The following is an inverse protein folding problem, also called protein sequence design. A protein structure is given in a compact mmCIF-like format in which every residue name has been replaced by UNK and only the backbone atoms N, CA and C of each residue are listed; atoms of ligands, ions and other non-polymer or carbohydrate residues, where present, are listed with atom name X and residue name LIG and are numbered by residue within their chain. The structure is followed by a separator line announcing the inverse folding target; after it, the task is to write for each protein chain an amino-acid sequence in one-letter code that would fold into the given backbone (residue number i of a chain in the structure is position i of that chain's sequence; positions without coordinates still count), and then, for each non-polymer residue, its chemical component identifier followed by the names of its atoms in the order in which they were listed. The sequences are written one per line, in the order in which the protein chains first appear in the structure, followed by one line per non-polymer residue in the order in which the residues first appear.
data_IF_025187402639
#
_entry.id   IF_025187402639
#
_cell.length_a   1.000
_cell.length_b   1.000
_cell.length_c   1.000
_cell.angle_alpha   90.00
_cell.angle_beta   90.00
_cell.angle_gamma   90.00
#
_symmetry.space_group_name_H-M   'P 1'
#
loop_
_entity.id
_entity.type
_entity.pdbx_description
1 polymer ?
#
# COMPACT_ATOMS: atom_id res chain seq x y z
N UNK A 1 -35.82 -6.47 22.44
CA UNK A 1 -35.66 -7.23 21.09
C UNK A 1 -35.59 -8.39 20.61
N UNK A 2 -35.41 -9.47 21.17
CA UNK A 2 -34.91 -11.06 20.71
C UNK A 2 -35.87 -11.55 20.34
N UNK A 3 -36.87 -11.65 19.68
CA UNK A 3 -37.92 -12.69 19.91
C UNK A 3 -38.92 -12.62 18.63
N UNK A 4 -38.59 -12.24 17.66
CA UNK A 4 -39.25 -12.38 16.95
C UNK A 4 -38.44 -11.98 14.94
N UNK A 5 -37.80 -12.80 14.77
CA UNK A 5 -37.05 -13.19 13.84
C UNK A 5 -36.61 -15.05 13.78
N UNK A 6 -37.56 -16.00 13.48
CA UNK A 6 -37.35 -17.54 12.96
C UNK A 6 -35.85 -17.71 11.87
N UNK A 7 -35.61 -16.70 11.14
CA UNK A 7 -34.91 -16.48 9.75
C UNK A 7 -33.77 -15.66 10.35
N UNK A 8 -33.73 -14.52 11.39
CA UNK A 8 -32.25 -14.28 12.01
C UNK A 8 -31.57 -15.33 13.01
N UNK A 9 -32.64 -16.27 13.46
CA UNK A 9 -32.42 -17.36 13.86
C UNK A 9 -31.53 -18.39 13.26
N UNK A 10 -32.07 -19.10 11.90
CA UNK A 10 -31.22 -19.76 11.42
C UNK A 10 -30.15 -18.94 11.17
N UNK A 11 -29.66 -18.37 10.71
CA UNK A 11 -28.39 -17.29 10.13
C UNK A 11 -27.45 -17.57 11.15
N UNK A 12 -28.07 -17.76 12.71
CA UNK A 12 -27.10 -18.04 13.78
C UNK A 12 -26.20 -19.15 13.36
N UNK A 13 -26.46 -20.39 12.63
CA UNK A 13 -26.28 -21.55 12.51
C UNK A 13 -24.56 -21.33 11.42
N UNK A 14 -24.22 -20.44 11.02
CA UNK A 14 -23.36 -20.33 10.38
C UNK A 14 -22.87 -18.67 10.24
N UNK A 15 -21.89 -17.83 10.39
CA UNK A 15 -21.38 -16.94 10.66
C UNK A 15 -21.11 -16.27 9.08
N UNK A 16 -21.12 -15.41 8.63
CA UNK A 16 -20.54 -15.30 6.61
C UNK A 16 -18.81 -15.05 7.29
N UNK A 17 -18.70 -16.75 6.42
CA UNK A 17 -17.12 -16.58 6.79
C UNK A 17 -16.65 -15.64 5.00
N UNK A 18 -15.31 -15.03 5.26
CA UNK A 18 -14.72 -14.42 3.90
C UNK A 18 -13.68 -15.06 4.26
N UNK A 19 -12.97 -15.62 2.91
CA UNK A 19 -11.83 -16.18 2.52
C UNK A 19 -11.11 -15.33 1.85
N UNK A 20 -9.61 -15.21 1.76
CA UNK A 20 -8.96 -14.50 1.20
C UNK A 20 -8.32 -15.23 -0.38
N UNK A 21 -9.11 -16.21 -0.24
CA UNK A 21 -8.63 -17.07 -1.80
C UNK A 21 -9.74 -16.49 -2.74
N UNK A 22 -9.60 -16.49 -4.04
CA UNK A 22 -10.76 -15.86 -5.12
C UNK A 22 -11.42 -17.19 -5.19
N UNK A 23 -12.61 -17.44 -5.70
CA UNK A 23 -13.39 -18.30 -6.02
C UNK A 23 -13.95 -19.40 -4.97
N UNK A 24 -14.22 -18.36 -3.62
CA UNK A 24 -15.17 -19.79 -2.71
C UNK A 24 -16.10 -19.44 -3.32
N UNK A 25 -16.99 -18.42 -3.95
CA UNK A 25 -18.52 -18.29 -4.28
C UNK A 25 -18.57 -18.63 -5.30
N UNK A 26 -19.03 -20.01 -5.63
CA UNK A 26 -19.66 -20.67 -6.83
C UNK A 26 -21.35 -21.01 -7.68
N UNK A 27 -21.24 -19.83 -6.49
CA UNK A 27 -22.69 -19.37 -7.04
C UNK A 27 -23.70 -18.46 -6.29
N UNK A 28 -24.59 -18.04 -6.68
CA UNK A 28 -25.44 -16.48 -6.09
C UNK A 28 -25.84 -17.64 -4.96
N UNK A 29 -26.08 -16.89 -3.88
CA UNK A 29 -26.57 -17.39 -2.60
C UNK A 29 -27.52 -15.88 -2.07
N UNK A 30 -28.58 -16.56 -1.73
CA UNK A 30 -29.89 -15.98 -1.06
C UNK A 30 -29.84 -15.70 0.13
N UNK A 31 -30.16 -14.90 0.90
CA UNK A 31 -29.98 -14.04 1.96
C UNK A 31 -31.01 -13.45 2.09
N UNK A 32 -31.76 -13.99 3.55
CA UNK A 32 -33.85 -13.21 3.46
C UNK A 32 -33.06 -12.26 5.07
N UNK A 33 -32.93 -10.83 3.93
CA UNK A 33 -32.04 -10.13 5.46
C UNK A 33 -33.06 -8.82 5.32
N UNK A 34 -34.18 -9.09 4.89
CA UNK A 34 -35.26 -7.93 5.16
C UNK A 34 -36.70 -8.41 5.70
N UNK A 35 -37.25 -7.79 6.66
CA UNK A 35 -38.72 -8.49 6.70
C UNK A 35 -40.34 -8.03 6.01
N UNK A 36 -39.43 -6.71 4.90
CA UNK A 36 -40.43 -6.44 3.87
C UNK A 36 -40.53 -7.75 2.97
N UNK A 37 -39.57 -8.75 3.08
CA UNK A 37 -39.92 -9.69 1.62
C UNK A 37 -38.46 -9.56 0.93
N UNK A 38 -38.10 -8.47 1.12
CA UNK A 38 -36.73 -8.17 0.35
C UNK A 38 -35.92 -9.08 0.33
N UNK A 39 -34.84 -9.79 -1.10
CA UNK A 39 -34.06 -10.39 -0.71
C UNK A 39 -32.36 -10.06 -0.78
N UNK A 40 -31.38 -10.19 -0.66
CA UNK A 40 -29.99 -10.21 -1.02
C UNK A 40 -29.05 -11.19 -1.59
N UNK A 41 -28.52 -10.77 -2.44
CA UNK A 41 -28.04 -12.05 -3.37
C UNK A 41 -26.23 -11.90 -3.17
N UNK A 42 -25.71 -12.77 -2.82
CA UNK A 42 -24.34 -12.89 -2.68
C UNK A 42 -23.92 -13.94 -3.95
N UNK A 43 -23.17 -12.44 -4.86
CA UNK A 43 -22.60 -13.31 -6.27
C UNK A 43 -21.46 -13.87 -6.14
N UNK A 44 -21.04 -14.66 -7.13
CA UNK A 44 -19.32 -15.38 -7.16
C UNK A 44 -18.67 -13.83 -7.82
N UNK A 45 -17.86 -13.77 -6.89
CA UNK A 45 -16.50 -12.56 -7.23
C UNK A 45 -16.04 -12.79 -8.18
N UNK A 46 -15.80 -11.67 -8.92
CA UNK A 46 -15.13 -11.34 -10.33
C UNK A 46 -13.52 -11.47 -9.66
N UNK A 47 -13.14 -11.55 -10.27
CA UNK A 47 -11.40 -12.00 -10.32
C UNK A 47 -10.72 -10.68 -10.91
N UNK A 48 -10.05 -10.15 -10.38
CA UNK A 48 -9.09 -8.92 -11.27
C UNK A 48 -7.82 -9.06 -11.23
N UNK A 49 -7.62 -9.11 -12.41
CA UNK A 49 -6.41 -9.61 -13.09
C UNK A 49 -5.03 -8.45 -12.64
N UNK A 50 -6.00 -7.60 -12.61
CA UNK A 50 -4.74 -6.29 -12.15
C UNK A 50 -4.20 -5.89 -10.53
N UNK A 51 -4.77 -6.96 -9.83
CA UNK A 51 -4.18 -6.98 -8.04
C UNK A 51 -2.84 -7.69 -8.03
N UNK A 52 -2.32 -7.32 -6.82
CA UNK A 52 -1.12 -8.05 -6.84
C UNK A 52 -1.57 -9.50 -6.39
N UNK A 53 -3.08 -9.48 -5.28
CA UNK A 53 -3.57 -10.86 -5.28
C UNK A 53 -3.49 -11.77 -6.15
N UNK A 54 -3.80 -11.25 -7.85
CA UNK A 54 -4.31 -12.01 -8.68
C UNK A 54 -2.69 -12.49 -9.16
N UNK A 55 -1.58 -12.39 -8.68
CA UNK A 55 -0.48 -12.71 -9.74
C UNK A 55 0.18 -13.71 -8.35
N UNK A 56 0.42 -13.29 -7.47
CA UNK A 56 0.93 -13.91 -6.50
C UNK A 56 0.09 -15.64 -5.79
N UNK A 57 0.93 -16.27 -5.50
CA UNK A 57 0.69 -17.99 -5.53
C UNK A 57 -0.03 -18.16 -4.38
N UNK A 58 -0.87 -18.72 -4.42
CA UNK A 58 -2.13 -19.43 -3.06
C UNK A 58 -1.75 -19.44 -1.99
N UNK A 59 -0.86 -20.10 -1.93
CA UNK A 59 0.23 -20.51 -0.70
C UNK A 59 0.65 -19.02 0.26
N UNK A 60 0.59 -17.75 -0.56
CA UNK A 60 1.46 -16.72 -0.36
C UNK A 60 0.80 -15.41 -0.23
N UNK A 61 -1.18 -15.88 -0.52
CA UNK A 61 -2.40 -15.13 -0.50
C UNK A 61 -2.23 -14.39 1.02
N UNK A 62 -2.41 -15.52 2.18
CA UNK A 62 -2.46 -14.93 3.92
C UNK A 62 -1.45 -14.15 4.28
N UNK A 63 0.19 -13.49 3.50
CA UNK A 63 0.65 -12.76 3.76
C UNK A 63 0.74 -11.63 3.68
N UNK A 64 -0.22 -11.53 2.55
CA UNK A 64 -0.91 -10.28 1.42
C UNK A 64 -2.23 -9.67 2.19
N UNK A 65 -2.93 -10.56 2.98
CA UNK A 65 -4.00 -10.31 3.97
C UNK A 65 -3.72 -9.43 5.05
N UNK A 66 -4.13 -8.16 4.96
CA UNK A 66 -4.24 -7.46 6.27
C UNK A 66 -5.07 -8.34 6.89
N UNK A 67 -4.20 -8.42 8.44
CA UNK A 67 -5.04 -9.53 9.81
C UNK A 67 -5.48 -8.63 11.13
N UNK A 68 -4.41 -6.94 10.65
CA UNK A 68 -4.92 -5.87 11.90
C UNK A 68 -4.66 -4.65 11.00
N UNK A 69 -5.07 -3.81 12.15
CA UNK A 69 -5.17 -2.26 11.11
C UNK A 69 -3.89 -1.91 10.52
N UNK A 70 -3.46 -1.17 9.70
CA UNK A 70 -2.47 -1.37 8.45
C UNK A 70 -1.54 0.10 9.92
N UNK A 71 -0.67 -0.18 9.52
CA UNK A 71 0.43 0.96 10.37
C UNK A 71 1.51 1.33 9.51
N UNK A 72 1.86 2.51 9.23
CA UNK A 72 3.08 3.24 8.28
C UNK A 72 4.15 2.71 8.85
N UNK A 73 5.17 2.15 7.90
CA UNK A 73 6.64 2.03 8.39
C UNK A 73 7.46 2.65 7.19
N UNK A 74 8.15 3.77 7.87
CA UNK A 74 8.85 5.21 7.40
C UNK A 74 9.56 4.32 7.20
N UNK A 75 10.79 4.64 5.92
CA UNK A 75 11.82 4.89 5.56
C UNK A 75 12.58 6.51 5.33
N UNK A 76 13.43 7.25 5.47
CA UNK A 76 14.78 6.29 6.24
C UNK A 76 14.53 5.89 7.59
N UNK A 77 14.38 4.52 7.94
CA UNK A 77 14.77 3.96 9.50
C UNK A 77 15.61 3.72 10.05
N UNK A 78 17.03 4.75 11.14
CA UNK A 78 17.46 4.04 11.60
C UNK A 78 18.01 2.74 12.51
N UNK A 79 16.90 2.08 12.77
CA UNK A 79 17.16 0.67 12.96
C UNK A 79 17.24 -0.48 11.53
N UNK A 80 16.89 0.00 10.09
CA UNK A 80 17.25 -0.56 9.17
C UNK A 80 17.85 -0.38 8.25
N UNK A 81 18.69 0.69 8.52
CA UNK A 81 19.94 1.51 8.15
C UNK A 81 21.04 0.28 9.56
N UNK A 82 20.80 0.11 10.58
CA UNK A 82 21.89 -0.54 11.89
C UNK A 82 21.62 -2.12 10.88
N UNK A 83 20.74 -2.77 10.48
CA UNK A 83 20.45 -4.17 10.50
C UNK A 83 21.34 -4.49 9.14
N UNK A 84 21.29 -3.54 8.16
CA UNK A 84 22.26 -3.61 6.99
C UNK A 84 23.69 -3.54 6.63
N UNK A 85 24.16 -2.85 8.25
CA UNK A 85 25.59 -2.41 8.36
C UNK A 85 25.57 -1.25 7.45
N UNK A 86 25.30 -0.44 6.87
CA UNK A 86 25.31 0.40 6.35
C UNK A 86 24.87 1.94 6.67
N UNK A 87 25.61 2.02 7.83
CA UNK A 87 25.70 3.31 8.89
C UNK A 87 26.84 4.30 8.17
N UNK A 88 27.30 4.10 7.98
CA UNK A 88 28.57 4.74 6.54
C UNK A 88 28.32 5.22 5.94
N UNK A 89 27.48 5.02 4.55
CA UNK A 89 27.33 5.78 3.72
C UNK A 89 25.79 6.53 3.41
N UNK A 90 25.05 6.85 3.88
CA UNK A 90 23.91 7.79 4.08
C UNK A 90 24.98 9.18 4.00
N UNK A 91 25.69 9.60 2.82
CA UNK A 91 26.51 10.68 2.98
C UNK A 91 25.24 11.88 2.76
N UNK A 92 26.67 12.95 2.44
CA UNK A 92 24.81 13.92 1.79
C UNK A 92 24.28 14.37 0.75
N UNK A 93 24.28 13.05 0.28
CA UNK A 93 22.95 12.87 -0.85
C UNK A 93 21.46 12.37 -0.73
N UNK A 94 21.33 11.24 0.57
CA UNK A 94 20.81 11.32 1.52
C UNK A 94 20.03 9.38 0.46
N UNK A 95 19.10 9.60 0.42
CA UNK A 95 18.69 8.16 -0.61
C UNK A 95 18.79 8.45 -2.09
N UNK A 96 19.42 9.24 -2.32
CA UNK A 96 19.44 8.92 -4.15
C UNK A 96 20.45 7.46 -3.77
N UNK A 97 20.10 6.73 -5.34
CA UNK A 97 20.48 5.15 -5.46
C UNK A 97 20.46 4.59 -4.37
N UNK A 98 19.57 4.47 -3.95
CA UNK A 98 19.08 3.46 -3.13
C UNK A 98 17.91 2.77 -4.16
N UNK A 99 17.45 1.34 -3.65
CA UNK A 99 16.53 0.75 -4.19
C UNK A 99 15.89 0.29 -3.22
N UNK A 100 14.46 -0.02 -2.65
CA UNK A 100 13.45 -0.28 -1.79
C UNK A 100 12.82 -1.69 -2.27
N UNK A 101 12.73 -2.63 -1.86
CA UNK A 101 12.26 -3.84 -2.07
C UNK A 101 11.15 -4.01 -1.24
N UNK A 102 9.71 -4.43 -1.61
CA UNK A 102 8.85 -4.44 -0.51
C UNK A 102 8.59 -5.88 -0.96
N UNK A 103 8.81 -6.84 -0.38
CA UNK A 103 9.30 -8.40 -0.73
C UNK A 103 9.55 -8.70 -1.79
N UNK A 104 9.08 -9.96 -2.73
CA UNK A 104 9.50 -9.58 -3.87
C UNK A 104 8.72 -9.55 -5.01
N UNK A 105 7.92 -8.81 -4.16
CA UNK A 105 6.38 -7.62 -5.06
C UNK A 105 6.63 -6.49 -5.94
N UNK A 106 7.58 -5.47 -5.16
CA UNK A 106 7.89 -4.17 -5.27
C UNK A 106 9.16 -4.02 -5.10
N UNK A 107 9.82 -3.30 -6.51
CA UNK A 107 11.23 -2.27 -6.16
C UNK A 107 11.16 -1.01 -6.94
N UNK A 108 11.17 -0.05 -6.10
CA UNK A 108 11.37 0.97 -6.07
C UNK A 108 12.78 1.77 -6.03
N UNK A 109 12.75 2.11 -7.58
CA UNK A 109 14.40 2.80 -7.25
C UNK A 109 14.55 4.18 -7.02
N UNK A 110 15.14 5.22 -6.28
CA UNK A 110 15.24 6.45 -5.74
C UNK A 110 16.07 7.28 -6.46
N UNK A 111 16.18 7.61 -7.90
CA UNK A 111 16.41 8.34 -8.87
C UNK A 111 16.82 9.74 -8.80
N UNK A 112 15.61 10.38 -8.12
CA UNK A 112 16.41 12.16 -7.65
C UNK A 112 15.21 12.50 -6.65
N UNK A 113 15.87 12.49 -5.31
CA UNK A 113 14.86 13.14 -4.09
C UNK A 113 15.78 13.77 -3.27
N UNK A 114 15.09 14.42 -2.81
CA UNK A 114 15.41 15.18 -1.50
C UNK A 114 16.34 14.09 -0.34
N UNK A 115 17.41 15.02 0.07
CA UNK A 115 18.41 13.80 0.65
C UNK A 115 17.39 13.88 2.16
N UNK A 116 16.09 14.52 2.64
CA UNK A 116 15.05 14.08 3.97
C UNK A 116 14.08 13.51 3.33
N UNK A 117 14.33 12.80 2.06
CA UNK A 117 12.98 12.91 1.95
C UNK A 117 12.57 11.17 2.43
N UNK A 118 11.38 11.30 2.80
CA UNK A 118 10.59 10.12 3.50
C UNK A 118 9.40 9.07 2.94
N UNK A 119 9.34 7.88 2.78
CA UNK A 119 8.39 7.07 2.03
C UNK A 119 8.17 6.17 3.39
N UNK A 120 6.84 6.38 3.25
CA UNK A 120 5.96 5.61 4.26
C UNK A 120 4.92 4.43 3.68
N UNK A 121 5.41 3.26 4.10
CA UNK A 121 4.39 2.23 3.61
C UNK A 121 3.46 1.70 4.31
N UNK A 122 2.23 1.74 3.30
CA UNK A 122 0.95 1.16 4.15
C UNK A 122 0.44 -0.10 3.32
N UNK A 123 0.90 -1.18 4.30
CA UNK A 123 0.49 -2.48 3.27
C UNK A 123 0.60 -3.84 4.65
N UNK A 124 0.99 -4.81 4.08
CA UNK A 124 0.47 -6.17 5.09
C UNK A 124 1.86 -6.01 5.69
N UNK A 125 1.21 -6.29 7.38
CA UNK A 125 2.69 -5.72 8.23
C UNK A 125 3.68 -7.15 7.84
N UNK A 126 3.20 -8.39 7.51
CA UNK A 126 4.38 -9.83 6.96
C UNK A 126 4.90 -9.58 6.31
N UNK A 127 5.29 -8.36 5.06
CA UNK A 127 5.70 -8.42 4.10
C UNK A 127 7.02 -7.36 4.02
N UNK A 128 8.03 -7.81 4.13
CA UNK A 128 9.51 -7.47 4.57
C UNK A 128 9.55 -5.85 3.21
N UNK A 129 10.16 -5.43 4.34
CA UNK A 129 10.98 -4.18 3.42
C UNK A 129 12.45 -4.16 3.52
N UNK A 130 12.84 -4.13 2.69
CA UNK A 130 14.62 -4.35 2.36
C UNK A 130 15.06 -2.93 1.63
N UNK A 131 16.19 -2.68 2.35
CA UNK A 131 17.04 -1.21 1.35
C UNK A 131 18.27 -1.70 0.96
N UNK A 132 18.60 -1.62 -0.21
CA UNK A 132 19.95 -1.65 -0.92
C UNK A 132 20.41 -0.88 -1.99
N UNK A 133 21.83 -0.49 -2.18
CA UNK A 133 21.99 0.21 -3.07
C UNK A 133 21.45 -0.54 -4.75
N UNK A 134 21.02 0.83 -5.48
CA UNK A 134 20.74 0.49 -6.59
C UNK A 134 21.58 -0.22 -7.94
N UNK A 135 22.50 0.05 -7.95
CA UNK A 135 23.81 -0.82 -8.30
C UNK A 135 24.08 -2.74 -8.21
N UNK A 136 23.39 -3.20 -6.85
CA UNK A 136 23.18 -4.00 -6.12
C UNK A 136 21.97 -4.60 -6.45
N UNK A 137 21.34 -4.07 -6.82
CA UNK A 137 19.83 -4.07 -6.89
C UNK A 137 19.30 -5.44 -7.63
N UNK A 138 19.73 -5.36 -8.40
CA UNK A 138 19.61 -6.45 -9.22
C UNK A 138 19.74 -7.95 -9.01
N UNK A 139 21.48 -7.55 -8.78
CA UNK A 139 21.80 -9.19 -7.76
C UNK A 139 21.11 -9.39 -7.02
N UNK A 140 20.78 -8.63 -6.18
CA UNK A 140 20.30 -9.04 -4.66
C UNK A 140 19.00 -9.76 -5.10
N UNK A 141 18.21 -9.31 -5.97
CA UNK A 141 16.71 -9.34 -6.35
C UNK A 141 16.91 -11.12 -6.85
N UNK A 142 18.05 -11.32 -7.78
CA UNK A 142 18.26 -12.60 -8.27
C UNK A 142 18.32 -13.57 -7.42
N UNK A 143 19.37 -13.42 -5.75
CA UNK A 143 20.38 -14.21 -5.14
C UNK A 143 19.07 -14.42 -4.01
N UNK A 144 18.06 -12.92 -3.56
CA UNK A 144 17.11 -13.36 -2.61
C UNK A 144 15.95 -13.43 -2.89
N UNK A 145 15.52 -13.93 -3.92
CA UNK A 145 14.25 -13.92 -4.24
C UNK A 145 13.98 -15.38 -3.67
N UNK A 146 12.47 -15.80 -3.22
CA UNK A 146 12.14 -16.76 -2.13
C UNK A 146 13.02 -17.23 -1.06
N UNK A 147 14.15 -16.01 -0.82
CA UNK A 147 14.67 -15.98 0.29
C UNK A 147 14.05 -15.49 1.22
N UNK A 148 14.41 -14.09 1.24
CA UNK A 148 14.77 -12.69 2.06
C UNK A 148 13.51 -12.12 1.36
N UNK A 149 13.21 -12.01 -0.10
CA UNK A 149 12.55 -11.35 -0.77
C UNK A 149 11.51 -12.46 -0.90
N UNK A 150 10.43 -12.05 0.19
CA UNK A 150 9.12 -13.20 -0.17
C UNK A 150 8.04 -12.33 0.51
N UNK A 151 6.56 -12.14 -0.20
CA UNK A 151 6.78 -13.61 -1.25
C UNK A 151 7.05 -13.28 -3.17
N UNK A 152 7.50 -13.88 -3.47
CA UNK A 152 7.02 -15.58 -3.90
C UNK A 152 7.75 -16.20 -2.80
N UNK A 153 7.29 -17.20 -1.80
CA UNK A 153 7.89 -17.64 -0.55
C UNK A 153 8.55 -19.22 -1.19
N UNK A 154 10.24 -19.15 -1.10
CA UNK A 154 10.30 -20.88 -1.24
C UNK A 154 11.45 -20.46 -2.68
N UNK A 155 12.41 -21.38 -2.83
CA UNK A 155 12.74 -21.00 -4.24
C UNK A 155 12.10 -21.76 -5.27
N UNK A 156 11.22 -22.82 -5.21
CA UNK A 156 11.05 -23.51 -6.43
C UNK A 156 9.52 -22.43 -6.70
N UNK A 157 8.40 -21.53 -5.53
CA UNK A 157 8.13 -20.63 -6.37
C UNK A 157 8.39 -19.45 -6.91
N UNK A 158 9.62 -19.27 -6.88
CA UNK A 158 10.18 -17.99 -6.99
C UNK A 158 10.90 -18.59 -8.82
N UNK A 159 11.62 -19.62 -8.58
CA UNK A 159 11.53 -19.80 -10.38
C UNK A 159 10.14 -20.08 -11.27
N UNK A 160 8.93 -20.27 -10.60
CA UNK A 160 7.82 -19.75 -11.15
C UNK A 160 6.66 -18.78 -11.70
N UNK A 161 7.49 -17.60 -10.74
CA UNK A 161 7.43 -16.03 -10.26
C UNK A 161 7.73 -15.15 -12.04
N UNK A 162 6.61 -14.56 -12.64
CA UNK A 162 7.58 -13.61 -13.51
C UNK A 162 8.54 -12.60 -13.03
N UNK A 163 8.39 -11.89 -11.97
CA UNK A 163 9.18 -11.32 -11.90
C UNK A 163 8.53 -9.91 -12.08
N UNK A 164 9.55 -8.73 -11.88
CA UNK A 164 9.26 -7.62 -12.05
C UNK A 164 9.45 -6.85 -13.49
N UNK A 165 8.78 -7.25 -14.42
CA UNK A 165 8.58 -6.95 -15.49
C UNK A 165 8.26 -5.75 -15.84
N UNK A 166 7.80 -5.13 -15.49
CA UNK A 166 7.06 -3.69 -16.04
C UNK A 166 8.02 -2.20 -14.73
N UNK A 167 8.26 -1.63 -15.34
CA UNK A 167 9.06 -0.05 -14.55
C UNK A 167 8.48 1.16 -14.79
N UNK A 168 7.89 1.72 -14.01
CA UNK A 168 7.16 2.98 -14.58
C UNK A 168 7.57 4.42 -13.69
N UNK A 169 8.21 4.51 -14.76
CA UNK A 169 9.17 6.40 -14.01
C UNK A 169 7.88 7.34 -12.99
N UNK A 170 7.82 7.56 -12.27
CA UNK A 170 6.97 8.71 -11.82
C UNK A 170 7.87 10.29 -11.32
N UNK A 171 7.15 11.04 -11.95
CA UNK A 171 7.70 12.63 -11.77
C UNK A 171 6.48 12.95 -10.97
N UNK A 172 6.57 12.86 -9.59
CA UNK A 172 5.61 13.64 -8.49
C UNK A 172 6.48 15.27 -8.06
N UNK A 173 5.32 15.76 -8.51
CA UNK A 173 5.72 17.42 -8.36
C UNK A 173 5.10 17.87 -7.00
N UNK A 174 4.92 18.45 -6.18
CA UNK A 174 5.05 18.83 -4.52
C UNK A 174 5.14 20.44 -4.71
N UNK A 175 4.01 21.33 -4.05
CA UNK A 175 4.31 22.54 -3.90
C UNK A 175 4.86 23.00 -2.24
N UNK A 176 3.70 22.46 -1.05
CA UNK A 176 3.92 22.28 -0.08
C UNK A 176 5.36 20.69 0.47
N UNK A 177 6.41 21.61 0.83
CA UNK A 177 7.16 20.32 1.78
C UNK A 177 6.98 19.79 2.70
N UNK A 178 5.89 21.03 3.54
CA UNK A 178 5.83 20.23 4.47
C UNK A 178 4.18 19.48 5.18
N UNK A 179 3.97 18.83 3.68
CA UNK A 179 2.58 18.13 2.99
C UNK A 179 3.10 16.69 2.66
N UNK A 180 2.96 15.52 1.87
CA UNK A 180 3.29 14.55 1.66
C UNK A 180 2.53 14.86 -0.12
N UNK A 181 3.90 14.81 -1.40
CA UNK A 181 3.53 15.22 -1.82
C UNK A 181 2.65 14.21 -2.98
N UNK A 182 2.72 12.67 -2.88
CA UNK A 182 2.09 12.05 -3.36
C UNK A 182 1.80 10.48 -2.32
N UNK A 183 0.58 9.82 -2.59
CA UNK A 183 0.48 8.47 -2.32
C UNK A 183 0.83 7.56 -4.26
N UNK A 184 1.63 7.02 -3.97
CA UNK A 184 1.77 6.03 -4.88
C UNK A 184 0.76 4.54 -4.37
N UNK A 185 -0.04 4.08 -5.22
CA UNK A 185 -0.89 3.20 -4.69
C UNK A 185 -1.41 1.89 -5.87
N UNK A 186 -0.61 0.88 -5.26
CA UNK A 186 -0.28 -0.61 -5.81
C UNK A 186 -1.56 -1.25 -5.20
N UNK A 187 -2.15 -1.70 -6.51
CA UNK A 187 -3.19 -2.49 -6.52
C UNK A 187 -3.21 -3.79 -6.22
N UNK A 188 -3.98 -3.90 -5.02
CA UNK A 188 -4.09 -5.37 -4.14
C UNK A 188 -2.89 -5.64 -3.26
N UNK A 189 -2.14 -4.57 -2.88
CA UNK A 189 -0.83 -4.27 -1.81
C UNK A 189 -1.26 -3.40 -0.97
N UNK A 190 -1.20 -2.52 -1.43
CA UNK A 190 -1.39 -0.85 -0.30
C UNK A 190 -0.95 0.01 -1.17
N UNK A 191 -0.29 0.85 -0.25
CA UNK A 191 0.15 2.01 -0.78
C UNK A 191 1.79 3.01 -0.24
N UNK A 192 2.57 3.85 -0.75
CA UNK A 192 3.30 4.60 -0.11
C UNK A 192 3.17 5.67 -0.72
N UNK A 193 3.51 6.14 0.76
CA UNK A 193 3.50 8.02 1.45
C UNK A 193 4.44 8.51 0.62
N UNK A 194 4.72 9.42 -0.26
CA UNK A 194 5.93 9.95 -0.36
C UNK A 194 6.20 11.56 0.20
N UNK A 195 6.71 11.84 0.91
CA UNK A 195 7.21 12.82 1.72
C UNK A 195 8.36 13.46 1.36
N UNK A 196 8.20 14.90 0.75
CA UNK A 196 9.33 15.20 0.50
C UNK A 196 10.16 15.81 1.60
N UNK A 197 10.09 15.93 2.99
CA UNK A 197 10.80 15.88 3.85
C UNK A 197 10.45 15.39 5.48
N UNK A 198 11.39 14.66 5.94
CA UNK A 198 10.56 14.16 7.44
C UNK A 198 10.06 15.01 8.54
N UNK A 199 9.23 15.19 8.65
CA UNK A 199 8.47 15.60 9.85
C UNK A 199 9.53 15.47 11.34
N UNK A 200 10.50 14.75 11.65
CA UNK A 200 11.25 14.67 12.94
C UNK A 200 12.77 15.00 12.62
N UNK A 201 12.93 15.23 11.62
CA UNK A 201 14.47 16.37 11.27
C UNK A 201 14.16 17.87 10.80
N UNK A 202 13.45 18.52 12.02
CA UNK A 202 13.32 19.83 11.72
C UNK A 202 14.52 20.31 12.15
N UNK A 203 15.10 20.60 11.41
CA UNK A 203 16.76 21.80 11.43
C UNK A 203 16.07 23.33 10.87
N UNK A 204 16.21 23.96 11.09
CA UNK A 204 15.44 25.90 10.94
C UNK A 204 16.20 26.07 9.75
N UNK A 205 17.07 25.32 9.13
CA UNK A 205 17.98 26.43 7.90
C UNK A 205 17.96 25.62 6.40
N UNK A 206 16.43 24.80 5.94
CA UNK A 206 16.24 24.18 4.97
C UNK A 206 15.90 25.71 3.53
N UNK A 207 16.88 25.53 2.90
CA UNK A 207 17.30 26.68 1.77
C UNK A 207 16.38 25.89 0.81
N UNK A 208 15.13 26.68 0.83
CA UNK A 208 13.85 26.15 0.15
C UNK A 208 14.19 26.82 -1.36
N UNK A 209 14.82 27.75 -1.62
CA UNK A 209 14.42 28.04 -2.74
C UNK A 209 15.46 27.49 -4.02
N UNK A 210 16.34 26.72 -3.80
CA UNK A 210 17.27 26.07 -4.57
C UNK A 210 17.00 24.49 -4.98
N UNK A 211 16.03 23.95 -4.24
CA UNK A 211 15.63 22.47 -4.39
C UNK A 211 14.35 21.99 -5.51
N UNK A 212 14.83 21.75 -6.63
CA UNK A 212 14.03 21.02 -7.74
C UNK A 212 12.58 20.60 -6.73
N UNK A 213 11.26 21.01 -7.65
CA UNK A 213 10.00 20.47 -6.68
C UNK A 213 9.30 19.89 -7.04
N UNK A 214 10.24 18.76 -7.53
CA UNK A 214 10.10 17.36 -8.09
C UNK A 214 10.70 16.02 -7.86
N UNK A 215 10.22 15.32 -7.77
CA UNK A 215 10.85 14.04 -7.30
C UNK A 215 10.85 12.38 -8.27
N UNK A 216 11.98 11.93 -8.40
CA UNK A 216 11.39 11.29 -9.45
C UNK A 216 12.39 9.80 -9.14
N UNK A 217 10.96 9.02 -9.26
CA UNK A 217 11.04 7.33 -8.67
C UNK A 217 11.19 6.50 -9.53
N UNK A 218 11.44 5.43 -9.91
CA UNK A 218 11.07 4.17 -11.13
C UNK A 218 10.63 2.80 -10.41
N UNK A 219 9.14 2.40 -10.17
CA UNK A 219 8.71 1.65 -9.54
C UNK A 219 8.52 0.53 -10.61
N UNK A 220 9.12 -0.86 -10.11
CA UNK A 220 9.12 -2.48 -10.56
C UNK A 220 8.17 -3.08 -10.21
N UNK A 221 7.38 -3.49 -10.92
CA UNK A 221 6.42 -4.51 -10.63
C UNK A 221 5.96 -5.49 -11.49
N UNK A 222 4.88 -6.21 -11.26
CA UNK A 222 4.63 -7.71 -12.10
C UNK A 222 3.52 -6.70 -12.85
N UNK A 223 3.81 -7.49 -14.47
CA UNK A 223 2.91 -6.78 -15.70
C UNK A 223 1.50 -6.76 -15.09
N UNK A 224 0.67 -7.40 -15.00
CA UNK A 224 -0.56 -7.15 -15.07
C UNK A 224 -0.83 -6.10 -13.99
N UNK A 225 -0.11 -5.99 -12.87
CA UNK A 225 -0.52 -5.30 -11.03
C UNK A 225 -0.50 -3.74 -12.09
N UNK A 226 -1.61 -3.24 -11.39
CA UNK A 226 -1.62 -1.81 -11.92
C UNK A 226 -1.21 -0.67 -10.61
N UNK A 227 -0.68 0.35 -11.07
CA UNK A 227 -0.11 1.09 -10.15
C UNK A 227 -0.47 2.77 -10.56
N UNK A 228 -0.77 3.92 -9.33
CA UNK A 228 -1.26 4.99 -10.36
C UNK A 228 -1.02 6.00 -8.40
N UNK A 229 -0.57 7.14 -8.78
CA UNK A 229 -0.52 7.89 -7.87
C UNK A 229 -1.79 8.60 -8.16
N UNK A 230 -1.88 9.41 -6.64
CA UNK A 230 -2.83 10.00 -6.17
C UNK A 230 -2.61 10.92 -5.24
N UNK A 231 -3.50 12.36 -4.86
CA UNK A 231 -3.72 12.73 -3.66
C UNK A 231 -3.15 11.81 -2.40
N UNK A 232 -2.28 12.04 -1.46
CA UNK A 232 -2.35 11.46 -0.40
C UNK A 232 -3.53 11.50 0.42
N UNK A 233 -3.72 10.10 1.42
CA UNK A 233 -4.65 9.95 1.83
C UNK A 233 -4.43 10.69 3.59
N UNK A 234 -5.06 11.37 4.63
CA UNK A 234 -4.75 11.93 5.91
C UNK A 234 -5.17 11.00 6.87
N UNK A 235 -4.08 10.03 6.64
CA UNK A 235 -4.05 8.70 7.94
C UNK A 235 -3.49 9.49 8.78
N UNK A 236 -4.16 8.99 10.43
CA UNK A 236 -3.54 9.33 11.55
C UNK A 236 -3.11 10.77 12.06
N UNK A 237 -2.34 10.99 13.13
CA UNK A 237 -2.51 12.10 13.34
C UNK A 237 -1.46 13.04 12.41
N UNK A 238 -0.32 12.83 11.69
CA UNK A 238 0.31 13.28 10.89
C UNK A 238 -0.83 14.09 9.74
N UNK A 239 -1.72 13.19 9.14
CA UNK A 239 -2.77 13.63 8.11
C UNK A 239 -3.78 14.94 8.97
N UNK A 240 -4.08 14.63 10.50
CA UNK A 240 -4.82 15.77 11.01
C UNK A 240 -4.12 17.13 10.73
N UNK A 241 -2.89 16.99 10.61
CA UNK A 241 -1.88 18.25 10.66
C UNK A 241 -1.82 19.27 9.47
N UNK A 242 -2.27 18.59 8.02
CA UNK A 242 -2.09 19.17 7.06
C UNK A 242 -3.66 18.97 6.34
N UNK A 243 -4.66 18.36 6.31
CA UNK A 243 -5.37 17.96 5.34
C UNK A 243 -6.66 18.82 6.08
N UNK A 244 -7.10 19.93 5.07
CA UNK A 244 -7.84 20.83 5.38
C UNK A 244 -9.27 20.25 5.60
N UNK A 245 -10.35 20.31 5.57
CA UNK A 245 -11.36 19.62 5.38
C UNK A 245 -12.29 20.69 4.68
N UNK A 246 -12.63 20.34 3.27
CA UNK A 246 -13.54 21.19 2.54
C UNK A 246 -14.79 21.42 3.14
N UNK A 247 -14.95 22.51 3.84
CA UNK A 247 -16.59 22.99 4.01
C UNK A 247 -17.54 22.79 2.91
N UNK A 248 -18.46 21.79 3.04
CA UNK A 248 -19.40 22.08 2.22
C UNK A 248 -19.96 23.51 2.44
N UNK A 249 -20.80 23.40 0.66
CA UNK A 249 -21.19 24.58 0.56
C UNK A 249 -23.08 24.26 0.66
N UNK A 250 -23.73 25.11 1.34
CA UNK A 250 -24.83 25.34 1.85
C UNK A 250 -25.72 24.34 1.04
N UNK A 251 -25.53 24.39 -0.76
CA UNK A 251 -25.98 23.67 -1.23
C UNK A 251 -25.89 22.31 -1.29
N UNK A 252 -25.03 21.93 -1.11
CA UNK A 252 -24.32 20.47 -1.34
C UNK A 252 -24.60 19.78 0.58
N UNK A 253 -24.75 20.57 0.96
CA UNK A 253 -25.30 19.93 2.37
C UNK A 253 -26.72 19.39 2.67
N UNK A 254 -27.72 20.71 1.78
CA UNK A 254 -29.00 20.62 1.76
C UNK A 254 -29.74 19.74 0.59
N UNK A 255 -28.26 18.90 -0.07
CA UNK A 255 -28.55 17.73 -1.26
C UNK A 255 -27.95 16.64 0.03
N UNK A 256 -27.60 16.49 0.85
CA UNK A 256 -27.25 15.22 1.68
C UNK A 256 -28.70 14.37 2.10
N UNK A 257 -28.75 13.23 1.67
CA UNK A 257 -29.67 12.33 2.49
C UNK A 257 -30.03 12.85 3.84
N UNK A 258 -31.78 13.37 4.06
CA UNK A 258 -32.17 13.48 5.54
C UNK A 258 -32.03 12.00 6.22
N UNK A 259 -31.79 12.21 7.43
CA UNK A 259 -31.91 11.20 7.93
C UNK A 259 -33.35 11.52 8.94
N UNK A 260 -34.65 10.54 8.63
CA UNK A 260 -35.66 10.68 9.26
C UNK A 260 -35.30 9.27 10.30
N UNK A 261 -35.16 9.93 11.77
CA UNK A 261 -35.27 8.90 12.59
C UNK A 261 -37.06 8.84 13.15
#
# INVERSE_FOLDING_TARGET
MEQRDPAAGAARKYKPIQSAVPGTTLGPIQINAFLGGGKLFDTPGVHLHHRQTAVVHSEDLPILAPRSRLRGLSLPNAKVALENGQIGNCGSNGLNGFSIFWGGLVRIDLLKVLPDTCLTFYGPKALPIHMVSTDKANEFYQNELGLLLTPPSGKERAHTWNGLEITRELQIKFEDIERPAADVAISGLGWIVIEPVRKSLRSSDLKLEQFAKELHLAVHIPRPVEIFVRPPLPVGKAGAGWYQYRELTEKEEGLRPKWFF
#
